data_IF_673150524122
#
_entry.id   IF_673150524122
#
_cell.length_a   1.000
_cell.length_b   1.000
_cell.length_c   1.000
_cell.angle_alpha   90.00
_cell.angle_beta   90.00
_cell.angle_gamma   90.00
#
_symmetry.space_group_name_H-M   'P 1'
#
loop_
_entity.id
_entity.type
_entity.pdbx_description
1 polymer ?
#
# COMPACT_ATOMS: atom_id res chain seq x y z
N UNK A 1 -12.23 40.86 1.58
CA UNK A 1 -11.58 39.40 1.26
C UNK A 1 -12.37 38.27 0.41
N UNK A 2 -12.33 38.17 -0.48
CA UNK A 2 -12.57 36.92 -1.56
C UNK A 2 -12.58 35.80 -0.78
N UNK A 3 -13.39 35.04 -0.50
CA UNK A 3 -12.80 33.53 0.32
C UNK A 3 -13.02 32.92 -1.27
N UNK A 4 -11.94 32.20 -1.68
CA UNK A 4 -11.57 31.32 -2.00
C UNK A 4 -12.63 30.24 -2.34
N UNK A 5 -13.53 30.27 -3.22
CA UNK A 5 -14.15 29.06 -3.79
C UNK A 5 -13.72 27.62 -3.99
N UNK A 6 -13.81 26.77 -2.70
CA UNK A 6 -13.05 25.54 -2.84
C UNK A 6 -13.91 24.36 -3.56
N UNK A 7 -15.21 24.99 -4.06
CA UNK A 7 -16.64 23.68 -4.17
C UNK A 7 -15.50 23.14 -5.36
N UNK A 8 -15.52 24.08 -6.67
CA UNK A 8 -14.32 23.18 -7.81
C UNK A 8 -13.45 22.50 -7.42
N UNK A 9 -12.77 22.28 -6.45
CA UNK A 9 -11.70 21.90 -6.13
C UNK A 9 -12.10 19.80 -6.13
N UNK A 10 -12.76 19.57 -6.92
CA UNK A 10 -13.51 18.16 -7.17
C UNK A 10 -12.49 17.28 -6.33
N UNK A 11 -13.32 16.18 -5.80
CA UNK A 11 -12.80 15.09 -5.18
C UNK A 11 -11.92 13.98 -5.75
N UNK A 12 -11.58 14.12 -6.98
CA UNK A 12 -11.31 13.59 -8.10
C UNK A 12 -9.82 13.04 -7.53
N UNK A 13 -9.22 13.60 -6.71
CA UNK A 13 -7.80 13.05 -6.48
C UNK A 13 -7.64 12.44 -5.07
N UNK A 14 -8.47 12.99 -4.03
CA UNK A 14 -8.95 11.96 -3.10
C UNK A 14 -9.23 10.85 -3.06
N UNK A 15 -10.26 10.43 -4.09
CA UNK A 15 -10.88 8.79 -4.45
C UNK A 15 -10.20 8.39 -4.90
N UNK A 16 -9.23 8.86 -5.83
CA UNK A 16 -7.98 8.47 -6.60
C UNK A 16 -7.08 7.72 -5.98
N UNK A 17 -6.69 8.31 -4.70
CA UNK A 17 -5.64 8.07 -4.15
C UNK A 17 -6.12 7.71 -2.44
N UNK A 18 -7.22 7.25 -2.11
CA UNK A 18 -7.48 6.27 -1.02
C UNK A 18 -7.99 5.14 -1.88
N UNK A 19 -8.51 4.89 -3.02
CA UNK A 19 -8.36 3.30 -4.09
C UNK A 19 -7.12 3.20 -4.19
N UNK A 20 -6.07 3.85 -4.52
CA UNK A 20 -4.66 3.16 -4.40
C UNK A 20 -4.17 2.70 -3.13
N UNK A 21 -4.63 3.73 -2.05
CA UNK A 21 -4.03 2.60 -0.84
C UNK A 21 -4.95 1.58 -0.63
N UNK A 22 -5.95 1.49 -0.79
CA UNK A 22 -7.04 0.00 -0.40
C UNK A 22 -5.99 -0.69 -1.31
N UNK A 23 -5.67 -0.62 -2.66
CA UNK A 23 -5.19 -1.59 -3.97
C UNK A 23 -4.10 -2.13 -3.25
N UNK A 24 -2.85 -0.97 -2.49
CA UNK A 24 -1.91 -1.33 -2.19
C UNK A 24 -1.96 -2.25 -0.77
N UNK A 25 -2.35 -1.76 0.42
CA UNK A 25 -3.18 -2.76 1.16
C UNK A 25 -3.60 -4.35 1.00
N UNK A 26 -4.13 -4.18 -0.21
CA UNK A 26 -5.22 -5.80 -0.24
C UNK A 26 -3.45 -6.40 -1.36
N UNK A 27 -2.89 -6.02 -1.70
CA UNK A 27 -1.69 -6.41 -2.73
C UNK A 27 -0.62 -7.11 -1.53
N UNK A 28 -0.55 -5.98 -0.52
CA UNK A 28 0.77 -6.15 0.49
C UNK A 28 0.29 -7.28 1.40
N UNK A 29 -1.07 -7.34 1.81
CA UNK A 29 -1.68 -8.68 2.55
C UNK A 29 -1.34 -9.78 1.85
N UNK A 30 -1.82 -9.76 0.57
CA UNK A 30 -1.53 -11.13 -0.28
C UNK A 30 -0.10 -11.29 -0.82
N UNK A 31 0.77 -10.66 -0.69
CA UNK A 31 2.25 -11.13 -0.65
C UNK A 31 3.04 -11.07 0.65
N UNK A 32 2.25 -10.72 1.69
CA UNK A 32 2.68 -11.28 2.94
C UNK A 32 2.43 -12.79 3.08
N UNK A 33 0.64 -12.78 2.51
CA UNK A 33 0.46 -14.54 2.61
C UNK A 33 1.14 -15.32 2.27
N UNK A 34 1.53 -14.96 0.61
CA UNK A 34 2.59 -15.76 -0.33
C UNK A 34 3.76 -16.04 0.26
N UNK A 35 4.60 -15.10 1.14
CA UNK A 35 5.74 -15.50 1.73
C UNK A 35 5.99 -16.26 3.32
N UNK A 36 6.70 -17.25 2.78
CA UNK A 36 6.59 -17.72 4.56
C UNK A 36 7.76 -16.73 5.28
N UNK A 37 7.06 -17.48 6.76
CA UNK A 37 7.80 -16.54 8.01
C UNK A 37 8.96 -16.73 7.68
N UNK A 38 9.98 -17.32 8.03
CA UNK A 38 11.21 -18.10 6.76
C UNK A 38 12.19 -17.03 6.52
N UNK A 39 11.61 -16.41 5.17
CA UNK A 39 11.93 -15.73 4.29
C UNK A 39 11.63 -14.34 4.88
N UNK A 40 10.69 -14.19 5.49
CA UNK A 40 10.50 -12.58 6.26
C UNK A 40 11.42 -12.17 7.09
N UNK A 41 11.60 -13.14 7.98
CA UNK A 41 12.75 -12.88 8.87
C UNK A 41 14.20 -12.80 8.52
N UNK A 42 14.19 -13.58 7.56
CA UNK A 42 16.03 -13.24 5.96
C UNK A 42 15.56 -11.81 5.87
N UNK A 43 14.69 -11.75 5.14
CA UNK A 43 15.06 -10.23 4.20
C UNK A 43 14.16 -9.15 4.49
N UNK A 44 13.69 -8.98 6.11
CA UNK A 44 12.95 -7.72 6.46
C UNK A 44 13.73 -8.17 8.08
N UNK A 45 14.40 -6.98 8.17
CA UNK A 45 14.53 -6.41 9.85
C UNK A 45 13.71 -6.25 10.93
N UNK A 46 13.27 -7.40 11.57
CA UNK A 46 12.62 -7.19 12.88
C UNK A 46 12.78 -6.04 13.91
N UNK A 47 12.21 -5.23 14.49
CA UNK A 47 12.53 -4.72 15.25
C UNK A 47 12.74 -5.02 16.83
N UNK A 48 14.11 -4.96 17.40
CA UNK A 48 14.65 -5.37 18.51
C UNK A 48 13.52 -5.35 19.45
N UNK A 49 13.14 -4.50 20.05
CA UNK A 49 12.45 -3.62 21.56
C UNK A 49 11.43 -2.68 20.87
N UNK A 50 10.20 -3.54 21.69
CA UNK A 50 8.81 -2.79 21.28
C UNK A 50 8.36 -2.00 23.13
N UNK A 51 8.79 -0.85 23.15
CA UNK A 51 7.73 0.27 23.92
C UNK A 51 6.27 0.10 24.26
N UNK A 52 5.74 0.86 25.06
CA UNK A 52 3.98 0.97 24.96
C UNK A 52 3.48 1.47 23.84
N UNK A 53 4.33 2.46 23.38
CA UNK A 53 3.72 3.51 22.36
C UNK A 53 4.30 3.01 20.46
N UNK A 54 4.56 1.83 20.70
CA UNK A 54 5.37 0.93 19.87
C UNK A 54 4.86 -0.84 19.74
N UNK A 55 4.05 -0.89 20.41
CA UNK A 55 3.65 -2.46 20.44
C UNK A 55 3.04 -2.68 18.62
N UNK A 56 3.56 -3.36 18.08
CA UNK A 56 2.72 -4.21 16.95
C UNK A 56 1.27 -4.46 17.47
N UNK A 57 0.66 -3.88 16.31
CA UNK A 57 -1.03 -5.06 16.89
C UNK A 57 -1.06 -5.92 15.59
N UNK A 58 -2.48 -6.87 15.46
CA UNK A 58 -2.44 -7.65 15.19
C UNK A 58 -1.85 -8.36 13.69
N UNK A 59 -2.23 -7.15 13.03
CA UNK A 59 -1.57 -6.49 11.40
C UNK A 59 0.17 -6.55 11.63
N UNK A 60 0.63 -6.13 12.41
CA UNK A 60 1.91 -6.05 12.31
C UNK A 60 2.90 -7.10 12.70
N UNK A 61 2.38 -8.39 13.61
CA UNK A 61 2.86 -9.27 14.17
C UNK A 61 2.72 -10.31 12.54
N UNK A 62 1.62 -10.01 11.39
CA UNK A 62 1.40 -10.81 10.96
C UNK A 62 1.64 -10.61 9.83
N UNK A 63 2.25 -9.06 9.42
CA UNK A 63 2.56 -9.01 8.27
C UNK A 63 4.42 -8.95 8.43
N UNK A 64 4.98 -8.95 9.36
CA UNK A 64 6.08 -9.08 9.74
C UNK A 64 7.04 -8.33 8.36
N UNK A 65 6.92 -7.81 7.45
CA UNK A 65 7.13 -6.27 6.53
C UNK A 65 7.90 -5.68 6.80
N UNK A 66 9.43 -6.02 7.67
CA UNK A 66 9.98 -4.45 8.69
C UNK A 66 10.60 -3.78 7.14
N UNK A 67 11.45 -3.19 7.88
CA UNK A 67 12.55 -2.52 6.62
C UNK A 67 13.36 -3.59 5.81
N UNK A 68 13.65 -3.77 4.48
CA UNK A 68 14.00 -4.32 3.97
C UNK A 68 15.54 -4.47 3.89
N UNK A 69 16.19 -5.51 4.79
CA UNK A 69 17.49 -5.50 4.87
C UNK A 69 18.32 -6.67 4.04
N UNK A 70 17.66 -6.73 2.87
CA UNK A 70 18.27 -7.72 1.65
C UNK A 70 17.57 -7.51 0.28
N UNK A 71 18.36 -8.08 -1.10
CA UNK A 71 18.37 -7.51 -2.20
C UNK A 71 16.41 -7.95 -2.57
N UNK A 72 15.91 -9.21 -2.05
CA UNK A 72 14.80 -9.90 -2.02
C UNK A 72 14.31 -8.98 -1.42
N UNK A 73 14.54 -8.37 0.24
CA UNK A 73 13.42 -7.81 0.74
C UNK A 73 13.09 -6.40 -0.34
N UNK A 74 14.30 -5.83 -0.73
CA UNK A 74 13.79 -4.79 -1.34
C UNK A 74 13.08 -4.57 -2.78
N UNK A 75 13.43 -5.70 -3.39
CA UNK A 75 12.93 -6.39 -4.45
C UNK A 75 11.11 -6.70 -4.32
N UNK A 76 10.70 -7.51 -2.97
CA UNK A 76 9.57 -7.53 -2.79
C UNK A 76 8.76 -5.99 -2.77
N UNK A 77 9.46 -5.59 -1.64
CA UNK A 77 8.78 -3.65 -1.62
C UNK A 77 8.87 -3.34 -2.67
N UNK A 78 9.75 -3.01 -3.59
CA UNK A 78 9.29 -2.56 -4.76
C UNK A 78 8.79 -3.23 -5.93
N UNK A 79 7.70 -4.39 -5.80
CA UNK A 79 7.07 -5.28 -6.99
C UNK A 79 6.00 -4.51 -5.94
N UNK A 80 5.85 -5.10 -4.82
CA UNK A 80 4.27 -3.72 -4.41
C UNK A 80 3.70 -3.08 -4.62
N UNK A 81 5.10 -2.04 -4.88
CA UNK A 81 4.49 -0.65 -4.95
C UNK A 81 4.27 -0.74 -6.59
N UNK A 82 5.11 -1.69 -7.19
CA UNK A 82 4.45 -0.93 -9.10
C UNK A 82 3.40 -2.21 -9.33
N UNK A 83 3.76 -3.23 -8.60
CA UNK A 83 2.62 -3.89 -8.94
C UNK A 83 1.00 -3.28 -8.53
N UNK A 84 1.16 -2.81 -7.26
CA UNK A 84 -0.32 -1.92 -6.97
C UNK A 84 -0.32 -1.01 -7.63
N UNK A 85 0.87 -0.09 -8.13
CA UNK A 85 0.52 1.18 -9.20
C UNK A 85 -0.20 0.95 -10.76
N UNK A 86 0.16 -0.58 -11.32
CA UNK A 86 -0.32 -1.00 -12.46
C UNK A 86 -1.62 -1.20 -12.42
N UNK A 87 -1.82 -2.16 -11.39
CA UNK A 87 -3.50 -2.68 -10.74
C UNK A 87 -4.22 -0.85 -10.62
N UNK A 88 -3.87 -0.25 -10.35
CA UNK A 88 -4.52 1.02 -9.74
C UNK A 88 -4.86 1.89 -11.27
N UNK A 89 -3.35 1.70 -11.91
CA UNK A 89 -3.83 2.58 -13.13
C UNK A 89 -4.62 2.42 -14.15
N UNK A 90 -4.99 0.68 -14.18
CA UNK A 90 -5.78 0.29 -15.01
C UNK A 90 -7.17 0.25 -14.39
N UNK A 91 -6.91 -0.04 -13.29
CA UNK A 91 -8.27 -0.17 -12.71
C UNK A 91 -8.60 1.81 -12.74
N UNK A 92 -8.17 3.07 -12.59
CA UNK A 92 -8.97 4.22 -12.81
C UNK A 92 -8.51 4.09 -14.23
N UNK A 93 -7.62 4.52 -15.30
CA UNK A 93 -7.78 4.77 -16.75
C UNK A 93 -8.68 3.50 -17.40
N UNK A 94 -8.78 2.82 -17.32
CA UNK A 94 -9.09 2.05 -17.94
C UNK A 94 -10.49 1.16 -17.82
N UNK A 95 -10.47 0.53 -16.33
CA UNK A 95 -11.61 -0.58 -16.35
C UNK A 95 -12.81 1.03 -15.78
N UNK A 96 -12.36 1.66 -14.92
CA UNK A 96 -13.20 2.91 -14.24
C UNK A 96 -14.34 3.75 -15.49
N UNK A 97 -13.40 4.04 -16.74
CA UNK A 97 -13.93 5.27 -17.75
C UNK A 97 -14.83 3.86 -18.73
N UNK A 98 -14.36 2.04 -19.16
CA UNK A 98 -15.28 1.47 -19.69
C UNK A 98 -16.58 1.41 -19.10
N UNK A 99 -16.87 1.61 -17.66
CA UNK A 99 -18.03 1.20 -17.09
C UNK A 99 -18.70 2.81 -17.06
N UNK A 100 -18.10 3.54 -17.35
CA UNK A 100 -18.98 4.78 -17.04
C UNK A 100 -18.36 5.99 -16.02
N UNK A 101 -17.83 5.32 -15.09
CA UNK A 101 -17.32 5.80 -13.95
C UNK A 101 -15.94 6.61 -14.21
N UNK A 102 -16.37 7.92 -14.68
CA UNK A 102 -15.25 8.89 -14.77
C UNK A 102 -14.71 9.58 -13.40
N UNK A 103 -13.59 8.47 -12.71
CA UNK A 103 -13.18 9.17 -11.12
C UNK A 103 -11.60 9.75 -11.72
#
# INVERSE_FOLDING_TARGET
>A
MQLIDLSDVQDFSAARFLLYWLIASVVAIIVAYSIGQENKLKWFRQRKSNGFMVRRGVFGNFSLLGVPNSKEGFAITAGIFIGSGVIWALLVFVILPVFGYNL
#
